data_IF_993308789832
#
_entry.id   IF_993308789832
#
_cell.length_a   1.000
_cell.length_b   1.000
_cell.length_c   1.000
_cell.angle_alpha   90.00
_cell.angle_beta   90.00
_cell.angle_gamma   90.00
#
_symmetry.space_group_name_H-M   'P 1'
#
loop_
_entity.id
_entity.type
_entity.pdbx_description
1 polymer ?
#
# COMPACT_ATOMS: atom_id res chain seq x y z
N UNK A 1 -22.79 4.71 16.90
CA UNK A 1 -21.34 5.57 16.04
C UNK A 1 -21.34 7.22 15.96
N UNK A 2 -20.34 7.56 16.04
CA UNK A 2 -20.20 9.00 15.75
C UNK A 2 -20.63 9.46 13.98
N UNK A 3 -21.33 10.76 14.21
CA UNK A 3 -21.66 11.25 12.32
C UNK A 3 -20.37 11.33 11.63
N UNK A 4 -20.78 10.78 10.62
CA UNK A 4 -19.49 10.51 9.84
C UNK A 4 -19.85 12.11 8.78
N UNK A 5 -19.22 13.54 9.26
CA UNK A 5 -19.97 14.80 8.65
C UNK A 5 -18.99 14.72 7.18
N UNK A 6 -17.34 14.54 7.30
CA UNK A 6 -16.59 14.52 6.43
C UNK A 6 -16.20 13.53 5.20
N UNK A 7 -17.02 13.63 4.28
CA UNK A 7 -16.25 12.75 2.88
C UNK A 7 -15.43 13.13 2.44
N UNK A 8 -15.04 11.71 2.37
CA UNK A 8 -13.28 11.51 1.50
C UNK A 8 -12.78 12.22 -0.03
N UNK A 9 -12.15 12.77 -0.04
CA UNK A 9 -11.84 13.16 -1.09
C UNK A 9 -10.62 12.23 -1.93
N UNK A 10 -9.96 11.63 -1.51
CA UNK A 10 -9.21 10.35 -1.73
C UNK A 10 -9.94 9.60 -2.37
N UNK A 11 -10.45 8.86 -1.49
CA UNK A 11 -11.39 7.32 -1.65
C UNK A 11 -13.02 8.01 -1.90
N UNK A 12 -13.96 8.70 -2.62
CA UNK A 12 -15.40 9.25 -2.81
C UNK A 12 -15.78 7.89 -2.32
N UNK A 13 -17.15 7.95 -1.35
CA UNK A 13 -17.63 6.74 -0.96
C UNK A 13 -17.29 6.93 0.78
N UNK A 14 -16.41 7.34 1.13
CA UNK A 14 -15.92 6.49 2.59
C UNK A 14 -16.03 7.99 3.44
N UNK A 15 -16.60 8.01 4.55
CA UNK A 15 -16.58 9.24 5.56
C UNK A 15 -16.25 9.22 6.75
N UNK A 16 -15.37 9.88 6.98
CA UNK A 16 -14.22 10.12 8.32
C UNK A 16 -14.86 11.30 9.05
N UNK A 17 -14.62 11.04 10.58
CA UNK A 17 -15.18 11.82 11.89
C UNK A 17 -14.47 13.21 11.73
N UNK A 18 -13.22 12.99 11.46
CA UNK A 18 -12.60 14.22 11.19
C UNK A 18 -11.88 14.47 10.19
N UNK A 19 -11.52 15.71 9.46
CA UNK A 19 -10.88 16.42 8.54
C UNK A 19 -9.41 15.72 8.23
N UNK A 20 -8.96 15.74 6.89
CA UNK A 20 -7.43 15.62 6.72
C UNK A 20 -7.28 14.31 6.71
N UNK A 21 -5.73 14.11 7.22
CA UNK A 21 -5.50 12.60 7.05
C UNK A 21 -5.65 11.45 7.94
N UNK A 22 -6.29 10.49 7.75
CA UNK A 22 -6.85 9.35 8.15
C UNK A 22 -5.47 8.24 8.80
N UNK A 23 -5.55 8.03 10.03
CA UNK A 23 -4.80 6.53 10.73
C UNK A 23 -5.34 5.26 10.82
N UNK A 24 -4.64 4.45 10.39
CA UNK A 24 -4.92 3.12 10.13
C UNK A 24 -4.18 1.96 10.33
N UNK A 25 -4.41 1.07 10.31
CA UNK A 25 -3.94 -0.40 10.33
C UNK A 25 -4.36 -1.30 10.08
N UNK A 26 -2.92 -3.05 9.72
CA UNK A 26 -3.81 -4.31 8.99
C UNK A 26 -4.70 -4.70 10.40
N UNK A 27 -5.44 -4.97 10.05
CA UNK A 27 -6.30 -6.25 10.69
C UNK A 27 -6.49 -7.62 10.55
N UNK A 28 -6.74 -8.50 11.33
CA UNK A 28 -6.56 -9.76 11.33
C UNK A 28 -8.44 -9.55 11.42
N UNK A 29 -9.10 -10.69 9.96
CA UNK A 29 -10.35 -10.83 10.20
C UNK A 29 -11.64 -11.84 11.76
N UNK A 30 -9.77 -12.32 12.10
CA UNK A 30 -10.03 -13.33 13.16
C UNK A 30 -9.66 -12.58 14.53
N UNK A 31 -9.75 -10.90 14.39
CA UNK A 31 -9.30 -10.38 15.44
C UNK A 31 -9.90 -10.64 17.35
N UNK A 32 -9.42 -10.48 17.90
CA UNK A 32 -10.34 -10.78 19.46
C UNK A 32 -10.70 -9.42 20.05
N UNK A 33 -11.96 -9.61 20.60
CA UNK A 33 -12.62 -8.40 21.11
C UNK A 33 -11.10 -7.24 21.96
N UNK A 34 -10.52 -8.42 22.66
CA UNK A 34 -9.37 -7.08 23.42
C UNK A 34 -8.29 -6.81 22.56
N UNK A 35 -7.94 -6.99 20.81
CA UNK A 35 -7.34 -6.38 19.93
C UNK A 35 -8.13 -5.42 19.41
N UNK A 36 -9.32 -5.77 18.90
CA UNK A 36 -10.42 -4.62 18.35
C UNK A 36 -10.57 -3.32 19.60
N UNK A 37 -10.74 -3.52 20.80
CA UNK A 37 -10.64 -2.29 22.12
C UNK A 37 -8.77 -1.97 22.26
N UNK A 38 -7.64 -2.74 22.16
CA UNK A 38 -6.92 -1.81 22.18
C UNK A 38 -6.55 -0.86 20.53
N UNK A 39 -6.92 -1.52 19.58
CA UNK A 39 -7.15 -0.15 18.16
C UNK A 39 -7.85 0.84 18.54
N UNK A 40 -8.64 0.44 19.49
CA UNK A 40 -9.94 1.66 19.85
C UNK A 40 -9.26 2.85 20.89
N UNK A 41 -8.36 2.28 21.69
CA UNK A 41 -7.11 2.87 23.02
C UNK A 41 -6.28 3.15 21.92
N UNK A 42 -5.71 2.90 21.08
CA UNK A 42 -4.75 4.04 20.29
C UNK A 42 -5.27 4.99 19.03
N UNK A 43 -6.99 5.04 18.98
CA UNK A 43 -7.55 5.99 18.18
C UNK A 43 -7.88 5.42 16.77
N UNK A 44 -7.39 3.89 16.55
CA UNK A 44 -7.19 3.67 15.02
C UNK A 44 -8.83 3.85 14.48
N UNK A 45 -9.47 4.25 13.68
CA UNK A 45 -10.72 4.20 13.32
C UNK A 45 -10.71 3.42 11.50
N UNK A 46 -9.41 2.95 10.97
CA UNK A 46 -9.70 2.41 9.65
C UNK A 46 -8.74 1.66 9.70
N UNK A 47 -9.12 0.14 9.13
CA UNK A 47 -8.67 -1.13 9.26
C UNK A 47 -8.29 -1.22 7.62
N UNK A 48 -7.74 -2.05 7.30
CA UNK A 48 -7.26 -3.28 6.19
C UNK A 48 -6.93 -4.49 6.73
N UNK A 49 -7.96 -4.86 6.15
CA UNK A 49 -8.70 -6.39 6.19
C UNK A 49 -7.59 -7.69 5.50
N UNK A 50 -7.13 -8.40 6.19
CA UNK A 50 -6.06 -9.17 5.50
C UNK A 50 -7.40 -10.44 5.14
N UNK A 51 -7.90 -10.96 4.43
CA UNK A 51 -8.48 -11.91 4.29
C UNK A 51 -7.57 -13.08 3.46
N UNK A 52 -7.35 -14.43 4.23
CA UNK A 52 -6.43 -15.10 3.72
C UNK A 52 -7.15 -16.62 2.84
N UNK A 53 -8.38 -16.56 3.71
CA UNK A 53 -9.35 -17.53 3.08
C UNK A 53 -10.38 -17.13 1.90
N UNK A 54 -9.58 -17.95 1.00
CA UNK A 54 -10.76 -17.69 -0.57
C UNK A 54 -11.81 -17.99 -0.47
N UNK A 55 -12.63 -18.58 0.57
CA UNK A 55 -14.06 -18.94 0.61
C UNK A 55 -14.84 -17.61 1.19
N UNK A 56 -14.07 -16.55 2.09
CA UNK A 56 -14.47 -15.78 2.29
C UNK A 56 -14.49 -14.50 1.44
N UNK A 57 -13.89 -14.11 0.27
CA UNK A 57 -13.70 -13.50 -0.35
C UNK A 57 -15.43 -13.82 -1.53
N UNK A 58 -16.03 -12.61 -0.48
CA UNK A 58 -17.36 -12.91 -0.74
C UNK A 58 -18.33 -11.42 -0.13
N UNK A 59 -19.19 -10.85 -0.78
CA UNK A 59 -19.63 -9.35 -0.60
C UNK A 59 -20.65 -9.89 1.00
N UNK A 60 -20.90 -10.81 1.10
CA UNK A 60 -21.55 -11.89 2.29
C UNK A 60 -20.82 -11.84 3.76
N UNK A 61 -19.44 -12.17 3.63
CA UNK A 61 -18.39 -12.38 4.16
C UNK A 61 -17.97 -11.03 4.85
N UNK A 62 -17.71 -10.06 3.47
CA UNK A 62 -17.25 -8.35 3.85
C UNK A 62 -18.18 -7.46 4.43
N UNK A 63 -19.45 -7.97 4.32
CA UNK A 63 -20.65 -7.30 5.13
C UNK A 63 -20.54 -7.51 6.90
N UNK A 64 -20.39 -9.21 7.29
CA UNK A 64 -19.89 -9.46 8.40
C UNK A 64 -18.63 -8.44 8.95
N UNK A 65 -17.76 -8.80 8.40
CA UNK A 65 -16.26 -8.05 9.12
C UNK A 65 -16.32 -6.44 9.01
N UNK A 66 -17.30 -5.80 8.29
CA UNK A 66 -17.65 -4.62 8.25
C UNK A 66 -18.79 -4.28 9.70
N UNK A 67 -19.67 -4.91 9.45
CA UNK A 67 -20.80 -4.79 10.83
C UNK A 67 -19.70 -5.22 12.05
N UNK A 68 -19.50 -5.86 12.42
CA UNK A 68 -18.37 -6.25 13.68
C UNK A 68 -16.95 -5.11 13.95
N UNK A 69 -16.70 -4.40 12.89
CA UNK A 69 -15.53 -3.50 13.11
C UNK A 69 -15.92 -2.15 13.41
N UNK A 70 -17.53 -1.99 12.72
CA UNK A 70 -18.31 -0.87 12.65
C UNK A 70 -18.88 -0.97 14.19
N UNK A 71 -19.15 -2.33 14.97
CA UNK A 71 -19.47 -2.10 16.21
C UNK A 71 -18.03 -1.35 17.18
N UNK A 72 -16.79 -1.76 17.01
CA UNK A 72 -15.81 -0.92 17.67
C UNK A 72 -15.67 0.32 16.99
N UNK A 73 -16.25 1.02 16.21
CA UNK A 73 -16.21 2.45 15.77
C UNK A 73 -14.87 2.25 14.68
N UNK A 74 -14.26 1.22 14.37
CA UNK A 74 -13.28 1.12 13.02
C UNK A 74 -14.30 0.65 11.87
N UNK A 75 -13.70 1.40 10.50
CA UNK A 75 -14.34 1.16 9.46
C UNK A 75 -13.30 0.49 8.36
N UNK A 76 -13.97 -0.35 7.75
CA UNK A 76 -12.77 -1.07 6.80
C UNK A 76 -12.36 -0.21 5.30
N UNK A 77 -11.10 0.21 5.45
CA UNK A 77 -10.46 1.16 4.70
C UNK A 77 -10.51 0.10 3.12
N UNK A 78 -9.59 -1.06 2.81
CA UNK A 78 -8.93 -2.16 2.12
C UNK A 78 -9.39 -3.67 2.93
N UNK A 79 -9.41 -4.58 1.86
CA UNK A 79 -9.76 -5.98 1.76
C UNK A 79 -8.41 -6.68 0.82
N UNK A 80 -7.46 -7.11 1.74
CA UNK A 80 -6.62 -7.97 1.05
C UNK A 80 -6.79 -8.86 0.48
N UNK A 81 -7.13 -9.39 -0.84
CA UNK A 81 -7.22 -10.93 -1.65
C UNK A 81 -6.13 -11.15 -2.22
N UNK A 82 -5.54 -12.34 -2.14
CA UNK A 82 -3.83 -12.14 -2.53
C UNK A 82 -3.96 -13.37 -3.78
N UNK A 83 -5.58 -13.81 -3.81
CA UNK A 83 -6.33 -14.40 -5.47
C UNK A 83 -5.89 -13.55 -6.24
N UNK A 84 -6.03 -12.50 -6.29
CA UNK A 84 -6.33 -11.44 -7.36
C UNK A 84 -5.13 -10.08 -7.12
N UNK A 85 -4.31 -10.51 -6.34
CA UNK A 85 -3.04 -9.18 -5.54
C UNK A 85 -1.63 -9.63 -6.20
N UNK A 86 -0.69 -9.49 -7.24
CA UNK A 86 0.26 -9.87 -7.58
C UNK A 86 0.32 -10.89 -8.18
N UNK A 87 -0.20 -11.00 -9.30
CA UNK A 87 -0.36 -12.29 -9.66
C UNK A 87 0.08 -12.64 -10.93
N UNK A 88 1.24 -13.88 -11.05
CA UNK A 88 1.80 -13.85 -12.37
C UNK A 88 1.41 -14.06 -13.71
N UNK A 89 -0.09 -14.53 -13.45
CA UNK A 89 -0.44 -14.94 -14.81
C UNK A 89 -1.22 -14.14 -15.45
N UNK A 90 -1.48 -12.63 -14.90
CA UNK A 90 -2.18 -11.53 -15.44
C UNK A 90 -1.00 -10.85 -15.28
N UNK A 91 0.72 -10.53 -15.14
CA UNK A 91 1.18 -10.12 -15.08
C UNK A 91 2.55 -10.37 -16.19
N UNK A 92 2.43 -11.76 -15.84
CA UNK A 92 3.48 -12.25 -17.46
C UNK A 92 2.39 -12.79 -18.22
N UNK A 93 1.80 -12.78 -18.76
CA UNK A 93 0.30 -13.22 -20.08
C UNK A 93 0.71 -14.50 -19.35
N UNK A 94 0.62 -15.87 -18.15
CA UNK A 94 0.75 -17.39 -18.44
C UNK A 94 -0.94 -17.52 -18.42
N UNK A 95 -0.70 -18.57 -18.65
CA UNK A 95 -2.38 -19.74 -18.88
C UNK A 95 -2.77 -19.46 -17.85
N UNK A 96 -4.22 -18.89 -17.93
CA UNK A 96 -5.00 -18.43 -16.40
C UNK A 96 -5.18 -17.21 -16.47
N UNK A 97 -4.87 -16.85 -17.57
CA UNK A 97 -4.92 -15.14 -17.37
C UNK A 97 -5.83 -14.15 -17.17
N UNK A 98 -7.09 -14.75 -17.89
CA UNK A 98 -8.54 -14.09 -18.38
C UNK A 98 -9.39 -14.76 -16.79
N UNK A 99 -9.20 -15.66 -16.72
CA UNK A 99 -9.79 -16.20 -15.33
C UNK A 99 -9.57 -15.51 -14.21
N UNK A 100 -8.08 -15.00 -13.87
CA UNK A 100 -7.56 -14.28 -12.86
C UNK A 100 -7.96 -12.78 -12.93
N UNK A 101 -8.12 -12.24 -14.38
CA UNK A 101 -8.96 -10.82 -14.64
C UNK A 101 -10.16 -10.99 -14.15
N UNK A 102 -11.22 -12.04 -14.38
CA UNK A 102 -12.16 -11.83 -14.28
C UNK A 102 -12.32 -12.35 -12.68
N UNK A 103 -11.96 -12.97 -11.89
CA UNK A 103 -11.32 -13.39 -10.45
C UNK A 103 -11.31 -11.68 -9.75
N UNK A 104 -10.99 -10.89 -10.48
CA UNK A 104 -10.51 -9.39 -9.95
C UNK A 104 -12.13 -8.83 -9.94
N UNK A 105 -11.91 -8.38 -11.30
CA UNK A 105 -13.76 -8.14 -11.47
C UNK A 105 -14.77 -8.55 -10.70
N UNK A 106 -14.76 -10.05 -10.53
CA UNK A 106 -15.63 -10.36 -9.22
C UNK A 106 -15.03 -9.74 -7.82
N UNK A 107 -14.14 -9.63 -7.45
CA UNK A 107 -13.33 -8.91 -6.11
C UNK A 107 -14.30 -7.49 -5.89
N UNK A 108 -13.84 -7.13 -7.19
CA UNK A 108 -14.45 -5.58 -7.08
C UNK A 108 -15.44 -5.93 -7.00
N UNK A 109 -16.64 -6.46 -7.66
CA UNK A 109 -17.86 -6.37 -7.42
C UNK A 109 -18.39 -6.81 -6.00
N UNK A 110 -17.80 -7.66 -5.44
CA UNK A 110 -17.71 -7.82 -3.86
C UNK A 110 -17.55 -6.77 -2.83
N UNK A 111 -16.36 -6.29 -3.08
CA UNK A 111 -16.48 -4.65 -2.54
C UNK A 111 -17.72 -3.66 -2.51
N UNK A 112 -17.75 -3.48 -3.50
CA UNK A 112 -18.99 -2.80 -3.95
C UNK A 112 -20.07 -2.83 -2.99
N UNK A 113 -20.34 -4.16 -3.31
CA UNK A 113 -21.68 -4.75 -2.75
C UNK A 113 -21.79 -4.87 -1.38
N UNK A 114 -20.40 -4.64 -0.91
CA UNK A 114 -20.06 -4.61 0.58
C UNK A 114 -19.99 -3.00 1.20
N UNK A 115 -20.05 -2.20 0.60
CA UNK A 115 -19.92 -0.92 0.86
C UNK A 115 -18.47 -0.42 1.09
N UNK A 116 -17.32 -1.37 0.36
CA UNK A 116 -15.67 -0.99 0.35
C UNK A 116 -15.61 -0.61 -0.83
N UNK A 117 -14.93 0.63 -0.75
CA UNK A 117 -15.00 1.47 -1.93
C UNK A 117 -13.21 1.17 -2.29
N UNK A 118 -12.29 0.42 -2.06
CA UNK A 118 -11.08 1.19 -1.99
C UNK A 118 -10.33 -0.71 -2.26
N UNK A 119 -10.02 -0.83 -2.62
CA UNK A 119 -8.21 -1.44 -3.32
C UNK A 119 -7.11 -1.72 -3.30
N UNK A 120 -6.16 -2.15 -2.96
CA UNK A 120 -4.40 -2.10 -3.31
C UNK A 120 -4.38 -3.35 -4.76
N UNK A 121 -3.36 -2.96 -5.39
CA UNK A 121 -3.25 -4.29 -6.03
C UNK A 121 -2.14 -3.65 -6.14
N UNK A 122 -0.97 -4.65 -6.75
CA UNK A 122 0.27 -4.86 -6.81
C UNK A 122 0.91 -5.69 -8.24
N UNK A 123 1.97 -5.49 -9.18
CA UNK A 123 2.14 -6.04 -9.96
C UNK A 123 3.45 -6.56 -10.14
N UNK A 124 3.76 -7.49 -9.29
CA UNK A 124 5.36 -8.12 -9.37
C UNK A 124 6.01 -8.67 -10.27
N UNK A 125 4.59 -9.91 -10.19
CA UNK A 125 5.10 -11.08 -10.93
C UNK A 125 5.62 -12.38 -10.00
N UNK A 126 6.71 -11.93 -9.69
CA UNK A 126 7.70 -12.64 -8.64
C UNK A 126 8.01 -12.47 -6.88
N UNK A 127 7.10 -11.57 -6.35
CA UNK A 127 6.27 -11.09 -5.30
C UNK A 127 7.97 -10.12 -5.24
N UNK A 128 7.73 -9.61 -3.66
CA UNK A 128 8.69 -9.13 -2.76
C UNK A 128 10.18 -9.59 -2.70
N UNK A 129 10.92 -8.79 -2.96
CA UNK A 129 12.76 -9.73 -2.88
C UNK A 129 12.95 -8.77 -1.34
N UNK A 130 14.31 -9.85 -0.84
CA UNK A 130 14.51 -9.46 0.64
C UNK A 130 15.94 -10.36 0.55
N UNK A 131 17.15 -10.26 1.60
CA UNK A 131 18.00 -11.30 1.82
C UNK A 131 18.07 -11.77 3.04
N UNK A 132 16.49 -11.57 3.64
CA UNK A 132 16.48 -12.05 5.15
C UNK A 132 16.33 -11.08 6.37
N UNK A 133 16.89 -11.08 7.33
CA UNK A 133 16.72 -10.35 8.63
C UNK A 133 18.21 -9.92 9.57
N UNK A 134 18.41 -8.86 9.91
CA UNK A 134 19.06 -8.28 10.55
C UNK A 134 18.89 -7.73 11.90
N UNK A 135 19.80 -7.76 13.23
CA UNK A 135 19.69 -6.25 14.02
C UNK A 135 19.65 -5.17 13.58
N UNK A 136 18.37 -4.44 13.94
CA UNK A 136 18.88 -3.05 13.80
C UNK A 136 18.53 -2.57 15.15
N UNK A 137 18.26 -1.36 15.23
CA UNK A 137 18.48 -0.81 16.56
C UNK A 137 17.56 -1.16 18.33
N UNK A 138 18.56 -1.49 18.87
CA UNK A 138 18.16 -2.35 20.07
C UNK A 138 17.93 -3.62 19.77
N UNK A 139 18.91 -4.47 18.83
CA UNK A 139 18.13 -5.72 17.94
C UNK A 139 17.12 -5.76 18.10
N UNK A 140 16.20 -5.23 17.04
CA UNK A 140 15.09 -5.23 16.75
C UNK A 140 15.20 -6.30 15.31
N UNK A 141 14.87 -7.30 14.99
CA UNK A 141 14.53 -8.11 14.02
C UNK A 141 14.26 -7.16 12.73
N UNK A 142 14.50 -6.49 11.75
CA UNK A 142 14.39 -5.92 10.58
C UNK A 142 15.05 -6.65 9.40
N UNK A 143 14.12 -6.19 8.42
CA UNK A 143 13.89 -6.93 6.56
C UNK A 143 15.23 -6.28 6.41
N UNK A 144 16.08 -6.84 5.45
CA UNK A 144 17.21 -6.16 4.78
C UNK A 144 17.03 -6.79 3.65
N UNK A 145 17.50 -5.92 2.67
CA UNK A 145 17.94 -6.13 1.11
C UNK A 145 19.73 -6.04 0.74
N UNK A 146 20.16 -6.94 0.67
CA UNK A 146 21.74 -6.99 -0.73
C UNK A 146 20.61 -7.41 -2.16
N UNK A 147 20.55 -6.59 -3.20
CA UNK A 147 20.42 -6.79 -3.84
C UNK A 147 20.90 -8.24 -4.84
N UNK A 148 22.03 -8.11 -4.65
CA UNK A 148 23.11 -9.26 -5.36
C UNK A 148 22.65 -10.47 -4.81
N UNK A 149 22.01 -10.67 -3.12
CA UNK A 149 21.82 -12.40 -2.85
C UNK A 149 20.42 -12.33 -2.55
N UNK A 150 19.67 -11.44 -3.12
CA UNK A 150 17.93 -11.63 -2.75
C UNK A 150 17.09 -12.48 -3.59
N UNK A 151 16.47 -13.05 -2.69
CA UNK A 151 15.21 -14.08 -2.97
C UNK A 151 14.09 -13.11 -2.95
N UNK A 152 12.92 -13.55 -3.74
CA UNK A 152 11.89 -13.21 -3.99
C UNK A 152 10.96 -14.36 -3.17
N UNK A 153 9.33 -13.12 -2.75
CA UNK A 153 8.53 -14.34 -1.88
C UNK A 153 7.34 -13.55 -1.90
N UNK A 154 6.55 -14.40 -2.29
CA UNK A 154 4.98 -14.33 -2.07
C UNK A 154 4.05 -15.34 -1.83
N UNK A 155 3.78 -15.23 -0.86
CA UNK A 155 2.38 -16.21 -0.05
C UNK A 155 3.01 -17.78 -0.16
N UNK A 156 4.25 -17.41 0.27
CA UNK A 156 5.04 -18.87 0.61
C UNK A 156 5.61 -19.65 -1.09
N UNK A 157 5.81 -19.04 -1.85
CA UNK A 157 6.01 -19.26 -3.05
C UNK A 157 7.48 -18.53 -3.11
N UNK A 158 8.79 -19.15 -3.36
CA UNK A 158 10.14 -18.77 -3.16
C UNK A 158 10.13 -18.39 -5.01
N UNK A 159 11.34 -17.31 -4.81
CA UNK A 159 11.57 -16.89 -6.38
C UNK A 159 13.06 -16.93 -6.37
N UNK A 160 13.64 -17.78 -6.80
CA UNK A 160 15.36 -18.03 -6.70
C UNK A 160 15.43 -17.77 -8.20
N UNK A 161 17.00 -17.41 -8.78
CA UNK A 161 17.84 -17.56 -9.50
C UNK A 161 17.47 -16.52 -10.79
N UNK A 162 18.08 -16.08 -12.04
CA UNK A 162 18.09 -15.25 -12.96
C UNK A 162 17.22 -15.66 -13.63
N UNK A 163 15.86 -16.40 -13.90
CA UNK A 163 14.90 -16.51 -14.31
C UNK A 163 13.82 -17.28 -13.82
N UNK A 164 12.99 -16.69 -12.81
CA UNK A 164 12.38 -16.98 -12.00
C UNK A 164 11.07 -17.65 -12.33
N UNK A 165 10.77 -17.24 -14.06
CA UNK A 165 9.46 -18.29 -14.78
C UNK A 165 9.77 -18.82 -16.13
N UNK A 166 11.36 -19.11 -16.08
CA UNK A 166 11.58 -20.10 -17.15
C UNK A 166 12.17 -19.22 -18.27
N UNK A 167 12.66 -17.64 -18.27
CA UNK A 167 13.15 -16.76 -19.23
C UNK A 167 13.47 -15.76 -19.08
N UNK A 168 14.10 -14.47 -19.65
CA UNK A 168 13.65 -12.99 -19.39
C UNK A 168 12.29 -12.80 -20.11
N UNK A 169 12.03 -11.65 -19.11
CA UNK A 169 11.07 -10.74 -19.78
C UNK A 169 11.47 -9.36 -20.46
N UNK A 170 10.70 -8.80 -21.92
CA UNK A 170 11.16 -7.60 -21.90
C UNK A 170 9.94 -6.28 -21.37
N UNK A 171 10.27 -4.97 -21.46
CA UNK A 171 9.12 -4.25 -20.90
C UNK A 171 8.00 -3.65 -21.55
N UNK A 172 8.34 -4.09 -22.57
CA UNK A 172 7.27 -3.80 -24.09
C UNK A 172 6.18 -4.98 -23.98
N UNK A 173 6.47 -5.92 -23.49
CA UNK A 173 5.91 -7.62 -22.58
C UNK A 173 4.98 -7.10 -21.58
N UNK A 174 5.41 -6.09 -20.40
CA UNK A 174 5.10 -6.23 -19.20
C UNK A 174 4.10 -5.00 -19.23
N UNK A 175 4.53 -3.85 -20.15
CA UNK A 175 3.58 -3.05 -20.80
C UNK A 175 2.29 -3.76 -21.17
N UNK A 176 2.20 -4.36 -22.05
CA UNK A 176 1.46 -5.22 -23.19
C UNK A 176 0.26 -5.92 -22.26
N UNK A 177 1.30 -6.53 -21.11
CA UNK A 177 0.02 -7.05 -20.18
C UNK A 177 -0.76 -6.06 -19.39
N UNK A 178 0.06 -5.14 -18.55
CA UNK A 178 -0.59 -4.27 -17.91
C UNK A 178 -1.71 -3.87 -18.17
N UNK A 179 -1.71 -3.22 -19.87
CA UNK A 179 -2.89 -2.10 -20.58
C UNK A 179 -3.85 -3.42 -21.01
N UNK A 180 -3.31 -4.76 -21.22
CA UNK A 180 -4.74 -5.65 -21.38
C UNK A 180 -5.45 -5.71 -20.43
N UNK A 181 -4.85 -5.79 -18.78
CA UNK A 181 -5.84 -5.81 -17.73
C UNK A 181 -6.52 -4.52 -16.94
N UNK A 182 -5.63 -3.48 -17.30
CA UNK A 182 -5.94 -2.51 -16.74
C UNK A 182 -7.19 -1.44 -17.28
N UNK A 183 -7.35 -2.03 -19.15
CA UNK A 183 -8.41 -1.63 -19.77
C UNK A 183 -9.41 -2.54 -19.60
N UNK A 184 -9.62 -3.60 -18.73
CA UNK A 184 -10.89 -4.61 -18.39
C UNK A 184 -10.88 -4.03 -17.17
N UNK A 185 -10.38 -3.74 -15.95
CA UNK A 185 -10.58 -3.35 -14.94
C UNK A 185 -10.80 -1.65 -14.27
N UNK A 186 -10.06 -1.07 -15.07
CA UNK A 186 -10.98 0.06 -15.14
C UNK A 186 -12.04 0.62 -14.87
N UNK A 187 -12.86 0.47 -16.15
CA UNK A 187 -14.17 0.67 -16.27
C UNK A 187 -15.44 -0.15 -15.46
N UNK A 188 -14.56 -1.43 -14.85
CA UNK A 188 -15.69 -1.75 -13.77
C UNK A 188 -15.11 -1.24 -12.55
N UNK A 189 -14.29 -0.46 -12.41
CA UNK A 189 -14.09 -0.01 -11.18
C UNK A 189 -14.41 1.55 -11.02
N UNK A 190 -14.60 2.29 -12.10
CA UNK A 190 -15.62 3.23 -12.60
C UNK A 190 -16.94 2.55 -11.92
N UNK A 191 -17.73 1.79 -12.65
CA UNK A 191 -19.36 1.74 -12.40
C UNK A 191 -19.41 1.41 -10.72
N UNK A 192 -18.17 0.36 -10.26
CA UNK A 192 -18.87 -0.22 -9.32
C UNK A 192 -18.46 1.48 -7.48
N UNK A 193 -17.68 2.43 -8.16
CA UNK A 193 -17.43 3.52 -7.46
C UNK A 193 -16.39 3.05 -6.89
N UNK A 194 -15.19 1.99 -7.13
CA UNK A 194 -14.01 1.60 -6.32
C UNK A 194 -13.10 1.81 -6.99
N UNK A 195 -12.01 2.02 -6.02
CA UNK A 195 -10.81 2.63 -6.29
C UNK A 195 -10.01 2.06 -5.86
N UNK A 196 -8.70 2.13 -7.17
CA UNK A 196 -7.82 1.14 -7.11
C UNK A 196 -6.13 1.95 -7.01
N UNK A 197 -5.40 1.58 -5.73
CA UNK A 197 -4.20 2.35 -5.49
C UNK A 197 -3.39 1.32 -6.07
N UNK A 198 -2.24 1.67 -7.12
CA UNK A 198 -1.39 0.58 -7.19
C UNK A 198 -0.20 0.68 -6.17
N UNK A 199 0.07 -0.27 -5.79
CA UNK A 199 1.28 -0.21 -5.02
C UNK A 199 2.69 -0.31 -5.88
N UNK A 200 4.06 0.47 -5.26
CA UNK A 200 4.95 0.11 -5.67
C UNK A 200 5.56 -1.09 -5.53
N UNK A 201 6.77 -1.20 -6.77
CA UNK A 201 7.47 -2.66 -6.69
C UNK A 201 8.32 -3.00 -5.52
N UNK A 202 8.34 -3.72 -5.07
CA UNK A 202 9.48 -4.18 -4.09
C UNK A 202 10.48 -5.04 -4.02
N UNK A 203 11.32 -5.17 -4.05
CA UNK A 203 11.94 -3.24 -4.30
C UNK A 203 11.72 -2.92 -5.62
N UNK A 204 11.73 -1.50 -5.66
CA UNK A 204 11.73 -1.27 -7.01
C UNK A 204 12.85 -0.61 -7.82
N UNK A 205 13.23 -0.23 -9.03
CA UNK A 205 13.97 -0.07 -10.11
C UNK A 205 14.76 -1.54 -10.77
N UNK A 206 15.24 -2.43 -9.95
CA UNK A 206 16.06 -3.07 -10.87
C UNK A 206 15.32 -4.46 -11.18
N UNK A 207 15.35 -5.07 -12.45
CA UNK A 207 14.70 -6.56 -13.26
C UNK A 207 15.51 -7.54 -12.12
N UNK A 208 14.57 -8.24 -11.17
CA UNK A 208 14.23 -9.48 -10.67
C UNK A 208 14.01 -10.88 -11.20
N UNK A 209 15.10 -11.77 -11.32
CA UNK A 209 14.83 -13.07 -11.76
C UNK A 209 14.29 -12.61 -13.05
N UNK A 210 14.89 -12.17 -13.88
CA UNK A 210 14.57 -11.97 -15.35
C UNK A 210 13.20 -11.04 -15.44
N UNK A 211 12.18 -10.18 -14.74
CA UNK A 211 11.43 -9.47 -14.80
C UNK A 211 11.82 -8.38 -14.82
N UNK A 212 11.70 -7.41 -15.42
CA UNK A 212 11.92 -5.69 -15.54
C UNK A 212 10.59 -4.76 -14.52
N UNK A 213 11.30 -4.00 -13.45
CA UNK A 213 9.81 -3.34 -12.94
C UNK A 213 9.99 -2.05 -13.19
N UNK A 214 9.91 -1.97 -14.91
CA UNK A 214 9.60 -0.58 -15.53
C UNK A 214 8.45 -0.13 -15.11
N UNK A 215 7.25 -0.33 -14.84
CA UNK A 215 5.57 0.15 -14.63
C UNK A 215 5.92 0.78 -13.11
N UNK A 216 6.08 0.13 -12.04
CA UNK A 216 5.42 0.25 -10.86
C UNK A 216 7.31 0.33 -9.87
N UNK A 217 7.92 0.91 -10.52
CA UNK A 217 9.58 0.57 -9.96
C UNK A 217 10.29 2.34 -10.04
N UNK A 218 9.36 2.53 -11.06
CA UNK A 218 10.19 4.90 -11.04
C UNK A 218 8.64 5.24 -11.52
N UNK A 219 8.94 6.50 -11.57
CA UNK A 219 8.55 7.78 -11.10
C UNK A 219 7.23 7.75 -12.17
N UNK A 220 8.02 7.81 -13.98
CA UNK A 220 7.56 8.33 -15.17
C UNK A 220 6.83 6.61 -15.68
N UNK A 221 7.04 5.33 -15.06
CA UNK A 221 6.13 4.06 -15.66
C UNK A 221 5.39 4.67 -14.43
N UNK A 222 4.79 5.12 -13.69
CA UNK A 222 3.58 5.51 -12.85
C UNK A 222 3.01 6.48 -13.51
N UNK A 223 3.54 7.35 -14.14
CA UNK A 223 2.71 8.48 -14.73
C UNK A 223 2.25 7.85 -16.23
N UNK A 224 3.01 6.90 -17.57
CA UNK A 224 2.44 6.29 -18.51
C UNK A 224 1.41 5.11 -18.11
N UNK A 225 1.42 4.34 -16.56
CA UNK A 225 0.62 3.37 -16.40
C UNK A 225 -0.83 4.32 -16.12
N UNK A 226 -0.99 5.55 -15.55
CA UNK A 226 -1.97 6.25 -15.12
C UNK A 226 -2.80 6.97 -16.53
N UNK A 227 -1.75 7.06 -17.29
CA UNK A 227 -2.12 7.47 -18.73
C UNK A 227 -3.09 6.36 -19.63
N UNK A 228 -2.52 4.89 -19.51
CA UNK A 228 -2.97 4.22 -20.07
C UNK A 228 -4.09 3.49 -19.77
N UNK A 229 -4.36 3.69 -17.87
CA UNK A 229 -5.74 3.30 -17.43
C UNK A 229 -6.42 4.34 -17.49
N UNK A 230 -6.28 6.19 -17.79
CA UNK A 230 -7.39 7.00 -18.11
C UNK A 230 -9.06 6.76 -17.46
N UNK A 231 -8.51 6.86 -16.01
CA UNK A 231 -9.38 6.61 -15.30
C UNK A 231 -9.51 7.46 -14.08
N UNK A 232 -10.60 8.06 -13.48
CA UNK A 232 -10.03 8.50 -12.06
C UNK A 232 -10.41 7.38 -10.90
N UNK A 233 -10.44 6.58 -11.38
CA UNK A 233 -10.70 5.36 -9.71
C UNK A 233 -9.67 4.49 -10.26
N UNK A 234 -8.65 4.48 -10.67
CA UNK A 234 -6.79 4.27 -10.88
C UNK A 234 -6.01 5.51 -10.56
N UNK A 235 -5.13 4.52 -9.24
CA UNK A 235 -4.30 5.48 -9.07
C UNK A 235 -3.29 5.24 -8.27
N UNK A 236 -2.64 5.50 -7.14
CA UNK A 236 -1.25 5.00 -6.16
C UNK A 236 -1.44 5.23 -4.64
N UNK A 237 -0.95 3.71 -4.13
CA UNK A 237 -0.98 3.39 -2.77
C UNK A 237 0.65 3.72 -2.58
N UNK A 238 0.85 4.70 -2.28
CA UNK A 238 2.22 5.05 -2.32
C UNK A 238 3.11 4.79 -1.29
N UNK A 239 3.75 3.36 -1.07
CA UNK A 239 4.78 3.09 -0.40
C UNK A 239 5.87 3.74 -0.17
N UNK A 240 5.79 4.25 0.69
CA UNK A 240 7.12 5.71 1.07
C UNK A 240 8.53 4.88 1.39
N UNK A 241 8.38 3.40 1.52
CA UNK A 241 9.23 3.00 1.88
C UNK A 241 10.08 2.22 1.09
N UNK A 242 9.14 1.98 -0.16
CA UNK A 242 9.78 1.25 -1.75
C UNK A 242 10.58 2.25 -2.36
N UNK A 243 9.79 3.63 -2.15
CA UNK A 243 10.48 4.99 -2.66
C UNK A 243 11.25 5.20 -2.45
N UNK A 244 11.89 4.72 -0.89
CA UNK A 244 13.11 5.16 -0.21
C UNK A 244 13.99 4.22 -0.60
N UNK A 245 13.39 2.96 -1.00
CA UNK A 245 14.20 2.12 -0.92
C UNK A 245 14.92 2.31 -2.25
N UNK A 246 14.09 2.91 -3.56
CA UNK A 246 15.55 3.13 -5.04
C UNK A 246 15.88 4.54 -4.44
N UNK A 247 15.25 5.02 -4.37
CA UNK A 247 16.22 6.57 -3.38
C UNK A 247 15.45 7.13 -5.05
N UNK A 248 15.56 9.12 -4.59
CA UNK A 248 15.66 9.76 -5.84
C UNK A 248 15.96 9.76 -7.43
N UNK A 249 17.85 8.90 -6.87
CA UNK A 249 18.07 8.81 -8.46
C UNK A 249 17.36 7.85 -9.17
N UNK A 250 17.33 6.47 -8.57
CA UNK A 250 16.26 5.40 -9.01
C UNK A 250 14.90 5.98 -9.24
N UNK A 251 14.25 6.25 -8.27
CA UNK A 251 12.95 6.21 -8.64
C UNK A 251 12.40 7.25 -9.77
N UNK A 252 13.37 8.60 -10.66
CA UNK A 252 13.52 9.22 -10.64
C UNK A 252 13.06 10.93 -9.86
N UNK A 253 12.43 10.72 -9.12
CA UNK A 253 12.04 11.74 -8.09
C UNK A 253 12.14 11.54 -6.84
N UNK A 254 12.35 12.11 -5.54
CA UNK A 254 12.24 12.15 -4.51
C UNK A 254 10.64 11.79 -3.76
N UNK A 255 10.46 10.75 -2.96
CA UNK A 255 9.56 11.22 -2.03
C UNK A 255 8.24 11.94 -2.16
N UNK A 256 9.03 13.68 -1.28
CA UNK A 256 8.59 14.67 -1.67
C UNK A 256 7.62 14.87 -2.66
N UNK A 257 8.31 15.44 -3.65
CA UNK A 257 8.15 15.27 -5.59
C UNK A 257 6.97 14.33 -5.42
N UNK A 258 6.97 13.08 -5.77
CA UNK A 258 5.68 12.09 -5.98
C UNK A 258 4.90 12.26 -5.02
N UNK A 259 4.50 12.83 -3.96
CA UNK A 259 3.46 12.84 -2.91
C UNK A 259 2.95 13.93 -3.52
N UNK A 260 3.69 15.46 -3.76
CA UNK A 260 2.88 16.58 -4.74
C UNK A 260 2.35 16.77 -5.84
N UNK A 261 3.35 15.32 -6.77
CA UNK A 261 2.57 15.57 -8.02
C UNK A 261 1.33 14.18 -8.39
N UNK A 262 1.20 13.56 -7.32
CA UNK A 262 0.31 12.63 -6.91
C UNK A 262 -0.83 12.73 -6.23
N UNK A 263 -0.70 13.51 -5.30
CA UNK A 263 -1.31 14.01 -4.81
C UNK A 263 -2.03 15.74 -5.23
N UNK A 264 -1.69 15.90 -6.34
CA UNK A 264 -2.13 17.35 -6.99
C UNK A 264 -2.99 17.07 -7.97
N UNK A 265 -2.80 15.91 -8.08
CA UNK A 265 -3.61 15.47 -9.48
C UNK A 265 -4.54 14.63 -8.84
N UNK A 266 -5.06 14.35 -7.59
CA UNK A 266 -5.97 13.43 -7.06
C UNK A 266 -5.83 12.20 -7.47
N UNK A 267 -4.61 11.60 -7.48
CA UNK A 267 -4.54 10.28 -7.90
C UNK A 267 -3.89 9.65 -6.67
N UNK A 268 -3.55 9.80 -5.61
CA UNK A 268 -2.79 9.33 -4.48
C UNK A 268 -4.34 8.95 -2.82
N UNK A 269 -4.58 7.57 -2.82
CA UNK A 269 -5.10 6.97 -2.39
C UNK A 269 -4.84 6.17 -1.17
N UNK A 270 -3.75 5.89 -0.49
CA UNK A 270 -3.55 5.76 0.14
C UNK A 270 -2.02 5.44 0.46
N UNK A 271 -1.34 5.99 1.63
CA UNK A 271 0.15 5.48 1.91
C UNK A 271 0.32 4.69 2.87
N UNK A 272 1.80 3.87 2.38
CA UNK A 272 2.67 3.12 3.68
C UNK A 272 3.50 4.14 4.05
N UNK A 273 3.93 3.87 5.77
CA UNK A 273 4.55 5.15 5.93
C UNK A 273 5.90 4.01 6.49
N UNK A 274 6.80 4.47 6.16
CA UNK A 274 7.74 3.09 6.73
C UNK A 274 9.20 3.78 6.35
N UNK A 275 10.48 3.89 6.80
CA UNK A 275 11.68 4.16 6.71
C UNK A 275 12.67 3.15 6.61
N UNK A 276 13.45 3.59 5.80
CA UNK A 276 15.07 2.71 5.23
C UNK A 276 16.49 3.12 5.68
N UNK A 277 17.25 2.60 5.90
CA UNK A 277 18.61 3.04 5.83
C UNK A 277 19.14 3.80 5.09
N UNK A 278 19.00 3.21 4.08
CA UNK A 278 19.41 4.32 2.69
C UNK A 278 19.20 3.58 1.74
N UNK A 279 19.03 4.11 0.28
CA UNK A 279 18.44 3.56 -0.90
C UNK A 279 19.94 2.80 -1.47
N UNK A 280 19.10 2.05 -2.79
CA UNK A 280 20.09 0.77 -3.44
C UNK A 280 20.71 2.50 -4.34
N UNK A 281 22.03 1.69 -4.75
CA UNK A 281 22.50 0.24 -4.78
C UNK A 281 23.14 -0.38 -3.69
N UNK A 282 23.17 0.82 -2.82
CA UNK A 282 23.95 -0.03 -1.32
C UNK A 282 22.39 -0.65 -0.28
N UNK A 283 23.46 -1.94 -0.09
CA UNK A 283 22.42 -2.91 0.68
C UNK A 283 22.08 -1.88 1.94
N UNK A 284 20.82 -2.39 2.11
CA UNK A 284 19.86 -1.25 3.28
C UNK A 284 18.97 -2.21 4.11
N UNK A 285 18.38 -1.49 5.08
CA UNK A 285 17.29 -2.71 6.30
C UNK A 285 16.62 -1.57 6.23
N UNK A 286 15.38 -2.05 7.01
CA UNK A 286 14.47 -1.53 7.42
C UNK A 286 14.49 -0.89 9.07
N UNK A 287 13.92 0.40 8.94
CA UNK A 287 14.81 1.17 10.03
C UNK A 287 12.63 1.57 10.74
N UNK A 288 13.16 1.50 12.11
CA UNK A 288 11.78 2.50 12.63
C UNK A 288 11.65 3.59 11.99
N UNK A 289 10.65 4.41 11.55
CA UNK A 289 10.04 5.74 11.35
C UNK A 289 10.84 6.35 11.82
N UNK A 290 11.56 6.90 12.90
CA UNK A 290 12.60 8.10 13.34
C UNK A 290 14.18 7.55 13.45
N UNK A 291 14.27 6.26 12.85
CA UNK A 291 15.72 6.26 13.04
C UNK A 291 16.24 5.63 11.31
N UNK A 292 15.26 5.97 10.04
CA UNK A 292 16.08 5.77 8.80
C UNK A 292 16.69 7.40 8.32
N UNK A 293 17.10 7.20 7.05
CA UNK A 293 17.38 8.28 6.23
C UNK A 293 16.52 9.57 5.79
N UNK A 294 15.43 9.34 6.15
CA UNK A 294 13.95 9.98 5.37
C UNK A 294 13.82 11.02 6.61
N UNK A 295 13.83 12.35 6.55
CA UNK A 295 12.83 13.34 7.56
C UNK A 295 11.89 12.50 7.56
N UNK A 296 10.76 11.68 8.15
CA UNK A 296 9.16 11.51 8.31
C UNK A 296 8.43 12.69 8.35
N UNK A 297 8.45 13.56 9.27
CA UNK A 297 7.87 14.71 9.20
C UNK A 297 7.33 15.84 8.02
N UNK A 298 8.92 15.64 6.82
CA UNK A 298 8.69 16.17 5.94
C UNK A 298 7.91 15.41 4.83
N UNK A 299 7.60 14.89 4.97
CA UNK A 299 6.85 13.39 4.54
C UNK A 299 5.59 13.66 4.98
N UNK A 300 5.16 13.60 6.05
CA UNK A 300 3.66 14.03 6.74
C UNK A 300 3.04 15.49 6.20
N UNK A 301 4.42 16.48 5.95
CA UNK A 301 3.94 17.52 5.70
C UNK A 301 3.45 17.64 4.29
N UNK A 302 4.14 16.74 3.11
CA UNK A 302 3.82 17.09 2.09
C UNK A 302 2.98 16.49 1.30
N UNK A 303 2.69 15.55 2.30
CA UNK A 303 0.88 14.67 2.14
C UNK A 303 -0.11 15.69 3.11
N UNK A 304 0.00 16.45 3.41
CA UNK A 304 -0.85 17.95 4.10
C UNK A 304 -0.87 18.54 3.24
N UNK A 305 0.25 19.29 2.83
CA UNK A 305 0.41 20.53 1.22
C UNK A 305 -1.05 20.30 0.27
N UNK A 306 -0.94 18.46 0.12
CA UNK A 306 -1.54 17.89 -0.96
C UNK A 306 -2.74 18.07 -0.74
N UNK A 307 -3.67 18.55 0.86
CA UNK A 307 -4.84 18.26 1.58
C UNK A 307 -5.16 16.45 1.31
N UNK A 308 -4.10 15.72 1.31
CA UNK A 308 -4.79 13.90 1.57
C UNK A 308 -5.30 14.07 2.79
N UNK A 309 -6.71 13.53 2.33
CA UNK A 309 -7.78 12.82 3.08
C UNK A 309 -8.09 11.15 3.69
N UNK A 310 -6.57 10.79 2.55
CA UNK A 310 -6.79 9.31 2.53
C UNK A 310 -6.20 8.30 3.64
N UNK A 311 -6.07 7.01 3.96
CA UNK A 311 -5.46 6.25 5.04
C UNK A 311 -3.97 6.26 5.04
N UNK A 312 -3.51 6.96 6.14
CA UNK A 312 -1.84 6.59 6.42
C UNK A 312 -1.37 5.55 7.45
N UNK A 313 -0.74 4.08 6.74
CA UNK A 313 -0.47 3.02 8.02
C UNK A 313 0.72 2.90 7.99
N UNK A 314 1.10 2.37 9.25
CA UNK A 314 2.36 1.63 9.32
C UNK A 314 2.44 0.03 8.56
N UNK A 315 3.65 0.26 7.88
CA UNK A 315 3.85 -0.79 6.97
C UNK A 315 5.14 -1.55 7.62
N UNK A 316 5.31 -2.53 7.27
CA UNK A 316 6.38 -3.42 7.90
C UNK A 316 6.75 -3.02 9.60
N UNK A 317 6.22 -2.94 10.53
CA UNK A 317 6.06 -2.50 11.76
C UNK A 317 7.48 -3.52 12.69
N UNK A 318 8.54 -2.55 12.77
CA UNK A 318 9.35 -3.71 13.47
C UNK A 318 9.53 -4.54 14.80
N UNK A 319 10.02 -5.90 14.87
CA UNK A 319 9.62 -6.45 15.74
C UNK A 319 10.62 -6.41 16.98
N UNK A 320 9.57 -5.34 17.99
CA UNK A 320 10.19 -4.84 19.00
C UNK A 320 9.84 -5.27 20.09
N UNK A 321 11.00 -5.34 21.22
CA UNK A 321 10.51 -5.72 22.75
C UNK A 321 9.53 -5.56 23.11
N UNK A 322 8.71 -6.31 24.04
CA UNK A 322 7.16 -5.67 24.66
C UNK A 322 6.28 -6.87 23.57
N UNK A 323 5.97 -7.49 22.12
CA UNK A 323 5.80 -8.01 21.33
C UNK A 323 4.66 -7.33 20.19
N UNK A 324 3.83 -7.61 19.41
CA UNK A 324 3.57 -6.90 18.25
C UNK A 324 2.72 -5.46 18.79
N UNK A 325 2.27 -6.11 19.74
CA UNK A 325 1.10 -4.76 20.23
C UNK A 325 2.35 -3.54 20.64
N UNK A 326 3.49 -3.50 21.09
CA UNK A 326 4.34 -2.64 21.31
C UNK A 326 4.56 -1.38 20.34
N UNK A 327 5.31 -2.70 19.05
CA UNK A 327 5.64 -2.05 17.62
C UNK A 327 4.76 -1.52 16.87
N UNK A 328 3.10 -1.98 17.25
CA UNK A 328 2.19 -0.94 16.78
C UNK A 328 1.67 0.06 17.10
N UNK A 329 1.76 0.48 18.63
CA UNK A 329 1.32 1.20 19.68
C UNK A 329 2.20 2.48 19.15
N UNK A 330 3.83 1.88 18.87
CA UNK A 330 4.74 3.12 18.84
C UNK A 330 4.62 3.70 17.60
N UNK A 331 4.21 2.67 16.41
CA UNK A 331 4.29 3.58 14.94
C UNK A 331 2.50 4.06 14.95
N UNK A 332 1.55 3.99 15.78
CA UNK A 332 0.51 4.69 15.40
C UNK A 332 0.84 5.67 15.94
N UNK A 333 1.86 5.63 17.32
CA UNK A 333 1.44 7.38 18.32
C UNK A 333 2.24 8.13 17.24
N UNK A 334 3.38 7.92 16.54
CA UNK A 334 4.22 8.36 15.98
C UNK A 334 4.02 8.87 15.13
N UNK A 335 2.99 8.41 13.79
CA UNK A 335 2.32 8.53 12.89
C UNK A 335 1.36 9.98 13.19
N UNK A 336 0.89 9.55 14.37
CA UNK A 336 -0.66 10.67 15.47
C UNK A 336 0.14 11.77 15.58
N UNK A 337 1.17 11.60 15.98
CA UNK A 337 2.11 12.72 16.43
C UNK A 337 2.27 13.86 15.75
N UNK A 338 2.78 12.97 14.58
CA UNK A 338 3.67 14.13 13.36
C UNK A 338 2.12 14.77 12.24
N UNK A 339 1.24 13.78 12.13
CA UNK A 339 -0.96 14.47 11.99
C UNK A 339 -0.79 15.68 13.05
N UNK A 340 -0.41 15.52 14.03
CA UNK A 340 -1.13 16.63 14.75
C UNK A 340 0.15 18.10 14.58
N UNK A 341 1.25 17.73 14.84
CA UNK A 341 2.36 18.76 14.10
C UNK A 341 2.02 19.00 13.26
N UNK A 342 1.88 18.67 11.60
CA UNK A 342 1.68 19.61 10.54
C UNK A 342 0.35 19.79 10.29
N UNK A 343 -0.68 19.93 11.07
CA UNK A 343 -1.84 20.47 11.29
C UNK A 343 -1.58 21.64 12.59
N UNK A 344 -0.75 22.08 12.99
CA UNK A 344 -1.10 22.99 13.82
C UNK A 344 0.30 24.21 12.88
N UNK A 345 0.65 23.62 12.34
CA UNK A 345 1.75 24.39 11.71
C UNK A 345 0.93 25.08 10.06
N UNK A 346 0.13 24.30 9.63
CA UNK A 346 -1.28 24.91 8.25
C UNK A 346 -2.36 25.56 9.28
N UNK A 347 -2.44 25.01 10.22
CA UNK A 347 -3.60 25.85 11.33
C UNK A 347 -2.78 27.34 11.55
N UNK A 348 -1.91 27.77 12.38
CA UNK A 348 -0.93 28.75 12.31
C UNK A 348 -1.15 29.67 11.62
N UNK A 349 -0.57 29.23 10.20
CA UNK A 349 -0.38 29.85 8.78
C UNK A 349 -1.19 30.51 8.13
N UNK A 350 -2.64 29.53 8.72
CA UNK A 350 -3.90 30.75 8.27
C UNK A 350 -4.31 31.47 9.04
N UNK A 351 -4.07 31.42 10.14
CA UNK A 351 -4.61 32.70 11.72
C UNK A 351 -3.75 33.85 11.60
N UNK A 352 -2.46 34.34 10.49
CA UNK A 352 -1.82 35.12 10.73
C UNK A 352 -1.66 36.64 9.09
#
# INVERSE_FOLDING_TARGET
MRPRPNPLRAVPGYFASEQGLQVGTSVSPDASDDDLKFLQQLDVQWAMLIVNNPEHHTAAHYRQYRERLESYGIQIYRVANHGVHNVPEITLNLPGRDEKIEEFIQFIRNLSAAGIYYNTYAHMGNGIWSTGHTDGRGGVNARVLDIKNAEGNWIGEIFTGEHTHGRAYSEDELWDNYEYMIRKIAPVAENEGVYIGIHPDDPPVYALGGIPRCIFGQFDGYKRALEIADSPNIGVCLCVGCWLEGGAEGMGVDVIEAIRYFGGMNKLFKVHFRNVSNPMPEPWQETFMDDGYQDMHQVMRALREVDFDGVVIPDHIPGMAGGPGAGLAYSIAYIRALVQAVNNEFGEAAGG
#
